data_IF_077287924060
#
_entry.id   IF_077287924060
#
_cell.length_a   1.000
_cell.length_b   1.000
_cell.length_c   1.000
_cell.angle_alpha   90.00
_cell.angle_beta   90.00
_cell.angle_gamma   90.00
#
_symmetry.space_group_name_H-M   'P 1'
#
loop_
_entity.id
_entity.type
_entity.pdbx_description
1 polymer ?
#
# COMPACT_ATOMS: atom_id res chain seq x y z
N UNK A 1 29.19 -12.29 -36.39
CA UNK A 1 28.21 -12.55 -35.61
C UNK A 1 27.66 -10.83 -35.27
N UNK A 2 26.53 -10.16 -36.42
CA UNK A 2 26.09 -9.19 -36.13
C UNK A 2 25.23 -9.41 -35.36
N UNK A 3 24.64 -8.57 -33.58
CA UNK A 3 23.91 -8.20 -33.01
C UNK A 3 22.96 -8.09 -34.03
N UNK A 4 21.84 -9.11 -33.70
CA UNK A 4 20.24 -8.81 -34.33
C UNK A 4 19.53 -7.76 -33.41
N UNK A 5 19.81 -6.22 -34.12
CA UNK A 5 19.25 -5.50 -33.11
C UNK A 5 17.71 -5.24 -32.96
N UNK A 6 17.01 -5.95 -32.07
CA UNK A 6 15.59 -6.18 -31.76
C UNK A 6 15.03 -4.69 -32.32
N UNK A 7 13.98 -4.54 -33.62
CA UNK A 7 13.36 -3.55 -33.77
C UNK A 7 12.41 -3.30 -33.02
N UNK A 8 12.13 -2.01 -32.43
CA UNK A 8 10.98 -1.89 -31.61
C UNK A 8 10.23 -2.49 -31.98
N UNK A 9 9.47 -3.17 -31.17
CA UNK A 9 7.99 -3.25 -31.51
C UNK A 9 7.22 -2.13 -31.59
N UNK A 10 6.39 -2.47 -33.02
CA UNK A 10 5.54 -1.36 -33.06
C UNK A 10 4.43 -1.02 -32.51
N UNK A 11 3.70 -2.13 -31.78
CA UNK A 11 2.72 -1.90 -30.48
C UNK A 11 3.18 -1.17 -29.56
N UNK A 12 4.57 -1.03 -29.13
CA UNK A 12 4.89 -0.54 -28.06
C UNK A 12 5.04 0.67 -28.33
N UNK A 13 6.16 0.94 -29.42
CA UNK A 13 5.86 2.55 -29.95
C UNK A 13 4.59 3.14 -29.39
N UNK A 14 3.24 2.51 -30.95
CA UNK A 14 2.16 3.26 -30.57
C UNK A 14 1.32 3.59 -29.10
N UNK A 15 1.32 2.53 -28.16
CA UNK A 15 1.14 2.52 -26.71
C UNK A 15 2.07 3.40 -26.23
N UNK A 16 3.08 3.86 -26.22
CA UNK A 16 3.86 5.08 -25.37
C UNK A 16 2.98 6.29 -26.31
N UNK A 17 3.24 6.76 -27.02
CA UNK A 17 2.46 7.51 -27.95
C UNK A 17 1.14 8.05 -27.41
N UNK A 18 0.39 6.84 -27.44
CA UNK A 18 -0.95 7.41 -26.75
C UNK A 18 -0.80 7.25 -25.33
N UNK A 19 0.00 7.20 -24.90
CA UNK A 19 0.14 7.20 -23.45
C UNK A 19 0.46 8.82 -22.87
N UNK A 20 1.13 9.09 -24.15
CA UNK A 20 1.88 10.37 -24.12
C UNK A 20 3.44 10.71 -23.51
N UNK A 21 4.02 9.18 -23.50
CA UNK A 21 5.13 9.13 -22.90
C UNK A 21 6.21 8.95 -23.54
N UNK A 22 5.72 8.38 -25.15
CA UNK A 22 6.76 8.67 -26.09
C UNK A 22 8.05 9.87 -26.39
N UNK A 23 9.21 9.82 -26.40
CA UNK A 23 10.22 10.42 -26.56
C UNK A 23 10.43 10.82 -28.11
N UNK A 24 11.21 11.98 -28.63
CA UNK A 24 11.51 11.98 -30.22
C UNK A 24 12.45 10.93 -30.72
N UNK A 25 12.56 10.10 -29.87
CA UNK A 25 13.33 8.32 -30.15
C UNK A 25 12.44 7.83 -30.72
N UNK A 26 11.05 7.90 -30.23
CA UNK A 26 10.55 6.49 -30.73
C UNK A 26 9.12 7.67 -31.97
N UNK A 27 9.50 8.68 -31.83
CA UNK A 27 8.31 9.36 -32.97
C UNK A 27 9.62 8.53 -34.20
N UNK A 28 11.28 8.92 -33.81
CA UNK A 28 11.61 8.59 -35.03
C UNK A 28 11.40 7.55 -35.97
N UNK A 29 11.18 6.67 -34.46
CA UNK A 29 11.42 4.79 -34.80
C UNK A 29 9.99 4.63 -35.57
N UNK A 30 9.10 5.77 -34.89
CA UNK A 30 7.48 5.37 -35.75
C UNK A 30 7.27 5.32 -37.24
N UNK A 31 8.00 6.93 -37.81
CA UNK A 31 8.56 7.20 -39.13
C UNK A 31 9.11 6.74 -39.89
N UNK A 32 10.10 5.90 -39.49
CA UNK A 32 10.62 5.16 -39.97
C UNK A 32 10.21 3.90 -40.29
N UNK A 33 9.24 3.02 -39.52
CA UNK A 33 8.05 2.22 -39.27
C UNK A 33 7.48 2.25 -41.00
N UNK A 34 6.33 3.71 -40.46
CA UNK A 34 5.43 4.35 -41.36
C UNK A 34 6.06 4.43 -42.55
N UNK A 35 7.19 4.74 -42.94
CA UNK A 35 7.11 4.96 -43.96
C UNK A 35 7.88 3.64 -45.15
N UNK A 36 7.58 2.12 -44.56
CA UNK A 36 7.25 1.43 -45.09
C UNK A 36 6.08 0.79 -45.20
N UNK A 37 5.26 1.44 -44.28
CA UNK A 37 3.77 0.38 -43.72
C UNK A 37 2.75 1.79 -43.13
N UNK A 38 1.92 2.56 -44.43
CA UNK A 38 1.26 3.84 -43.76
C UNK A 38 0.02 3.29 -42.98
N UNK A 39 -0.01 2.00 -42.80
CA UNK A 39 -1.26 1.48 -41.77
C UNK A 39 -0.77 1.93 -40.60
N UNK A 40 0.43 1.73 -40.15
CA UNK A 40 0.55 2.47 -39.11
C UNK A 40 -0.18 3.85 -38.44
N UNK A 41 0.37 4.40 -39.13
CA UNK A 41 -0.98 6.06 -39.07
C UNK A 41 -2.04 5.98 -38.61
N UNK A 42 -2.79 5.01 -39.46
CA UNK A 42 -4.67 4.88 -39.48
C UNK A 42 -4.86 3.88 -37.72
N UNK A 43 -3.78 3.16 -37.55
CA UNK A 43 -3.83 2.65 -36.13
C UNK A 43 -3.54 3.67 -35.17
N UNK A 44 -2.52 4.00 -34.93
CA UNK A 44 -2.56 5.27 -34.47
C UNK A 44 -3.30 6.40 -34.11
N UNK A 45 -3.78 6.48 -35.25
CA UNK A 45 -5.21 7.64 -35.27
C UNK A 45 -6.44 6.89 -34.66
N UNK A 46 -6.47 5.54 -34.69
CA UNK A 46 -7.62 4.69 -34.24
C UNK A 46 -7.65 4.69 -32.64
N UNK A 47 -6.20 4.24 -31.93
CA UNK A 47 -5.72 4.12 -31.17
C UNK A 47 -6.10 5.43 -29.86
N UNK A 48 -5.71 6.40 -30.71
CA UNK A 48 -5.88 7.81 -29.98
C UNK A 48 -7.43 8.33 -30.08
N UNK A 49 -8.21 7.32 -31.15
CA UNK A 49 -9.45 7.71 -30.89
C UNK A 49 -10.50 7.04 -29.69
N UNK A 50 -9.90 6.27 -29.46
CA UNK A 50 -10.13 5.05 -28.53
C UNK A 50 -9.88 5.46 -27.29
N UNK A 51 -8.93 6.09 -27.25
CA UNK A 51 -8.14 6.33 -25.64
C UNK A 51 -9.00 7.62 -25.50
N UNK A 52 -9.54 8.81 -26.56
CA UNK A 52 -10.18 10.09 -26.09
C UNK A 52 -11.90 9.55 -25.93
N UNK A 53 -12.30 8.52 -26.58
CA UNK A 53 -13.81 8.08 -25.91
C UNK A 53 -13.40 7.37 -24.83
N UNK A 54 -12.60 6.80 -24.45
CA UNK A 54 -12.41 6.10 -22.90
C UNK A 54 -12.04 7.11 -22.06
N UNK A 55 -11.67 7.98 -22.32
CA UNK A 55 -11.20 9.37 -20.89
C UNK A 55 -12.47 9.73 -20.95
N UNK A 56 -13.73 10.49 -21.71
CA UNK A 56 -14.72 10.89 -21.90
C UNK A 56 -15.87 10.19 -21.16
N UNK A 57 -15.36 8.69 -21.74
CA UNK A 57 -16.67 7.98 -20.78
C UNK A 57 -16.13 7.77 -18.97
N UNK A 58 -14.62 7.98 -18.74
CA UNK A 58 -14.74 7.74 -17.76
C UNK A 58 -14.99 9.20 -16.51
N UNK A 59 -14.70 10.34 -17.46
CA UNK A 59 -14.74 11.87 -17.30
C UNK A 59 -16.85 11.48 -16.71
N UNK A 60 -17.55 10.87 -17.56
CA UNK A 60 -19.07 11.00 -17.58
C UNK A 60 -19.46 10.21 -16.26
N UNK A 61 -18.85 9.39 -16.09
CA UNK A 61 -18.94 7.87 -15.19
C UNK A 61 -18.59 8.65 -13.61
N UNK A 62 -17.83 9.15 -13.49
CA UNK A 62 -17.12 10.15 -12.86
C UNK A 62 -17.84 11.79 -11.91
N UNK A 63 -18.54 12.29 -13.05
CA UNK A 63 -19.38 13.33 -12.53
C UNK A 63 -20.62 13.34 -11.43
N UNK A 64 -20.99 12.12 -11.60
CA UNK A 64 -22.01 12.14 -10.31
C UNK A 64 -21.04 11.97 -9.11
N UNK A 65 -19.82 10.97 -8.77
CA UNK A 65 -19.37 11.43 -7.75
C UNK A 65 -18.67 12.97 -7.17
N UNK A 66 -18.36 13.42 -8.28
CA UNK A 66 -18.05 15.21 -8.04
C UNK A 66 -19.18 15.99 -7.59
N UNK A 67 -20.75 15.69 -7.82
CA UNK A 67 -21.88 16.23 -7.43
C UNK A 67 -21.77 15.77 -6.11
N UNK A 68 -21.47 14.85 -5.00
CA UNK A 68 -21.77 14.52 -3.96
C UNK A 68 -21.11 15.72 -3.22
N UNK A 69 -21.94 16.70 -2.34
CA UNK A 69 -21.55 17.57 -1.79
C UNK A 69 -21.23 16.73 -0.19
N UNK A 70 -19.99 17.00 0.07
CA UNK A 70 -19.84 16.79 1.30
C UNK A 70 -19.92 17.87 2.38
N UNK A 71 -20.75 17.09 3.06
CA UNK A 71 -21.05 18.14 4.07
C UNK A 71 -20.74 19.08 4.74
N UNK A 72 -20.94 19.99 4.03
CA UNK A 72 -20.32 21.60 4.36
C UNK A 72 -19.46 21.17 5.78
N UNK A 73 -18.67 21.57 6.56
CA UNK A 73 -18.06 21.00 7.49
C UNK A 73 -18.55 22.15 8.47
N UNK A 74 -19.47 21.27 9.58
CA UNK A 74 -19.52 21.90 11.10
C UNK A 74 -18.07 22.58 11.51
N UNK A 75 -18.54 24.14 11.85
CA UNK A 75 -17.54 24.75 12.53
C UNK A 75 -16.40 24.19 13.02
N UNK A 76 -15.21 24.51 12.70
CA UNK A 76 -13.89 24.30 12.65
C UNK A 76 -13.40 23.52 14.04
N UNK A 77 -13.86 22.12 14.94
CA UNK A 77 -13.28 21.85 15.71
C UNK A 77 -12.35 20.86 15.26
N UNK A 78 -10.97 21.11 15.22
CA UNK A 78 -9.85 20.40 15.18
C UNK A 78 -10.07 18.63 15.73
N UNK A 79 -10.59 17.85 14.82
CA UNK A 79 -11.13 16.43 15.54
C UNK A 79 -10.32 15.77 14.09
N UNK A 80 -9.95 14.62 14.48
CA UNK A 80 -8.90 13.75 13.38
C UNK A 80 -10.22 13.42 12.48
N UNK A 81 -9.89 13.49 11.13
CA UNK A 81 -10.95 12.79 10.31
C UNK A 81 -12.20 12.07 10.46
N UNK A 82 -13.38 12.29 9.77
CA UNK A 82 -14.62 10.99 10.51
C UNK A 82 -13.97 9.77 9.48
N UNK A 83 -13.63 9.62 8.57
CA UNK A 83 -12.58 8.27 8.41
C UNK A 83 -11.90 7.24 9.48
N UNK A 84 -11.76 8.28 9.81
CA UNK A 84 -10.35 7.91 11.16
C UNK A 84 -11.38 7.35 12.52
N UNK A 85 -12.43 7.97 12.09
CA UNK A 85 -13.48 7.37 13.52
C UNK A 85 -13.85 6.50 13.46
N UNK A 86 -14.73 6.32 11.81
CA UNK A 86 -14.86 5.04 11.66
C UNK A 86 -14.33 3.46 11.33
N UNK A 87 -12.72 3.69 11.01
CA UNK A 87 -11.86 2.46 11.47
C UNK A 87 -11.46 2.73 12.52
N UNK A 88 -11.08 3.44 13.81
CA UNK A 88 -11.19 3.32 15.13
C UNK A 88 -12.59 2.52 15.54
N UNK A 89 -13.64 2.79 15.55
CA UNK A 89 -14.79 2.16 15.77
C UNK A 89 -14.47 0.44 15.54
N UNK A 90 -14.31 0.42 14.53
CA UNK A 90 -13.93 -0.92 13.59
C UNK A 90 -12.86 -1.80 14.58
N UNK A 91 -11.81 -0.81 14.97
CA UNK A 91 -10.16 -1.43 15.89
C UNK A 91 -10.43 -1.08 17.20
N UNK A 92 -11.54 -0.35 17.75
CA UNK A 92 -11.46 0.20 18.65
C UNK A 92 -11.55 -1.34 19.90
N UNK A 93 -12.36 -2.15 19.53
CA UNK A 93 -12.65 -3.43 20.13
C UNK A 93 -11.56 -4.08 20.35
N UNK A 94 -10.19 -4.35 19.18
CA UNK A 94 -9.14 -4.70 19.55
C UNK A 94 -8.20 -4.31 20.04
N UNK A 95 -8.57 -2.70 20.16
CA UNK A 95 -7.54 -1.96 21.52
C UNK A 95 -7.95 -2.27 22.99
N UNK A 96 -9.12 -2.03 23.03
CA UNK A 96 -9.61 -2.71 24.45
C UNK A 96 -9.33 -3.62 25.07
N UNK A 97 -9.60 -5.14 24.08
CA UNK A 97 -8.67 -6.34 24.26
C UNK A 97 -7.49 -6.50 24.75
N UNK A 98 -6.56 -5.74 23.53
CA UNK A 98 -5.34 -5.62 24.05
C UNK A 98 -4.98 -4.84 25.61
N UNK A 99 -5.41 -3.61 25.85
CA UNK A 99 -5.16 -3.23 27.04
C UNK A 99 -6.24 -3.89 28.52
N UNK A 100 -6.64 -4.64 27.99
CA UNK A 100 -7.33 -5.72 29.06
C UNK A 100 -6.36 -6.55 28.89
N UNK A 101 -5.98 -7.38 27.81
CA UNK A 101 -5.01 -8.55 28.06
C UNK A 101 -3.46 -8.40 28.54
N UNK A 102 -2.68 -6.84 28.32
CA UNK A 102 -1.76 -6.25 29.38
C UNK A 102 -2.08 -5.95 30.83
N UNK A 103 -3.81 -5.46 31.48
CA UNK A 103 -3.92 -5.24 32.59
C UNK A 103 -4.51 -6.51 33.13
N UNK A 104 -4.55 -7.69 32.39
CA UNK A 104 -5.12 -9.18 32.97
C UNK A 104 -3.56 -9.47 33.40
N UNK A 105 -2.74 -9.64 32.62
CA UNK A 105 -1.14 -9.94 32.57
C UNK A 105 -0.52 -9.62 33.62
N UNK A 106 -0.88 -8.59 33.87
CA UNK A 106 -0.30 -7.57 34.78
C UNK A 106 -1.00 -7.69 36.22
N UNK A 107 -2.03 -7.81 36.34
CA UNK A 107 -3.12 -8.15 37.84
C UNK A 107 -3.27 -9.50 37.56
N UNK A 108 -2.87 -10.43 37.19
CA UNK A 108 -2.11 -11.86 37.22
C UNK A 108 -1.61 -12.75 38.31
N UNK A 109 -0.79 -11.59 38.70
CA UNK A 109 0.35 -11.91 39.67
C UNK A 109 0.07 -11.59 41.15
N UNK A 110 -1.31 -10.94 41.81
CA UNK A 110 -1.49 -10.87 42.86
C UNK A 110 -2.03 -11.72 43.51
N UNK A 111 -1.80 -13.08 43.57
CA UNK A 111 -2.35 -14.15 44.40
C UNK A 111 -1.64 -15.53 44.43
N UNK A 112 -0.41 -15.34 45.45
CA UNK A 112 0.74 -16.10 46.00
C UNK A 112 0.59 -15.74 47.50
N UNK A 113 0.18 -16.68 48.24
CA UNK A 113 0.64 -16.79 49.76
C UNK A 113 2.45 -16.36 50.09
N UNK A 114 2.50 -15.81 51.39
CA UNK A 114 3.79 -15.33 51.61
C UNK A 114 4.59 -17.05 51.67
N UNK A 115 5.67 -17.47 50.77
CA UNK A 115 6.72 -18.24 51.42
C UNK A 115 7.78 -17.59 52.49
N UNK A 116 8.37 -17.93 53.58
CA UNK A 116 9.03 -17.07 54.40
C UNK A 116 10.49 -16.36 53.87
N UNK A 117 10.84 -15.67 54.35
CA UNK A 117 12.20 -14.97 54.15
C UNK A 117 12.99 -15.68 53.74
N UNK A 118 13.47 -15.71 52.49
CA UNK A 118 14.63 -15.71 51.74
C UNK A 118 15.17 -15.10 50.99
N UNK A 119 16.41 -14.43 51.47
CA UNK A 119 17.13 -13.62 50.97
C UNK A 119 18.05 -13.73 49.89
N UNK A 120 16.98 -14.02 48.84
CA UNK A 120 18.04 -14.13 47.27
C UNK A 120 17.49 -12.79 46.30
N UNK A 121 18.41 -11.81 46.02
CA UNK A 121 18.38 -11.21 45.27
C UNK A 121 17.24 -11.53 44.23
N UNK A 122 16.05 -11.15 44.07
CA UNK A 122 15.42 -10.97 42.82
C UNK A 122 15.76 -10.17 41.39
N UNK A 123 16.64 -10.05 40.74
CA UNK A 123 16.88 -9.64 39.63
C UNK A 123 15.98 -9.47 38.70
N UNK A 124 15.36 -8.40 38.21
CA UNK A 124 14.57 -8.13 37.45
C UNK A 124 14.97 -9.00 36.11
N UNK A 125 14.54 -10.45 35.87
CA UNK A 125 15.28 -11.40 34.61
C UNK A 125 14.37 -11.56 33.59
N UNK A 126 13.48 -10.36 33.48
CA UNK A 126 12.55 -10.31 31.55
C UNK A 126 13.24 -10.03 30.98
N UNK A 127 14.44 -9.23 31.21
CA UNK A 127 15.87 -9.31 30.22
C UNK A 127 16.22 -10.60 29.80
N UNK A 128 15.74 -11.02 28.64
CA UNK A 128 16.24 -12.52 27.99
C UNK A 128 17.44 -11.75 27.46
N UNK A 129 18.57 -12.08 27.45
CA UNK A 129 19.90 -11.67 26.90
C UNK A 129 19.73 -11.48 25.16
N UNK A 130 19.63 -10.01 25.27
CA UNK A 130 19.19 -9.96 23.69
C UNK A 130 18.34 -8.73 23.66
N UNK A 131 17.28 -8.42 24.95
CA UNK A 131 16.31 -7.26 24.97
C UNK A 131 17.12 -5.86 24.97
N UNK A 132 16.93 -5.81 23.48
CA UNK A 132 17.61 -4.38 22.79
C UNK A 132 16.14 -3.21 23.62
N UNK A 133 16.90 -2.13 24.06
CA UNK A 133 16.13 -1.46 24.47
C UNK A 133 15.62 -0.12 23.52
N UNK A 134 14.28 -0.23 22.55
CA UNK A 134 14.06 0.71 21.77
C UNK A 134 13.75 1.83 22.93
N UNK A 135 14.35 3.11 21.88
CA UNK A 135 14.86 3.96 22.35
C UNK A 135 14.18 5.37 21.73
N UNK A 136 13.69 4.74 20.69
CA UNK A 136 12.96 6.02 19.66
C UNK A 136 12.10 5.20 18.78
N UNK A 137 11.01 5.71 18.11
CA UNK A 137 10.43 5.15 17.16
C UNK A 137 10.87 4.71 16.00
N UNK A 138 12.02 4.97 15.38
CA UNK A 138 13.04 4.60 14.47
C UNK A 138 13.30 3.28 14.93
N UNK A 139 14.28 2.95 15.93
CA UNK A 139 14.63 1.68 16.69
C UNK A 139 13.39 0.74 16.67
N UNK A 140 12.25 1.17 17.02
CA UNK A 140 11.29 0.35 17.01
C UNK A 140 11.12 -0.69 15.54
N UNK A 141 11.39 0.43 14.53
CA UNK A 141 11.00 0.09 13.26
C UNK A 141 11.69 -0.88 12.47
N UNK A 142 13.33 -0.47 13.07
CA UNK A 142 14.08 -1.17 12.31
C UNK A 142 14.41 -2.46 13.31
N UNK A 143 13.69 -2.84 14.54
CA UNK A 143 14.12 -4.16 15.22
C UNK A 143 13.27 -4.46 14.47
N UNK A 144 12.15 -3.90 14.05
CA UNK A 144 10.39 -4.94 13.26
C UNK A 144 11.21 -5.51 11.89
N UNK A 145 11.90 -4.52 10.80
CA UNK A 145 12.51 -4.99 10.11
C UNK A 145 13.36 -6.40 10.66
N UNK A 146 14.57 -5.98 10.83
CA UNK A 146 15.06 -7.74 11.61
C UNK A 146 14.40 -8.57 11.43
N UNK A 147 13.46 -8.33 12.76
CA UNK A 147 12.61 -9.65 13.10
C UNK A 147 11.79 -10.01 12.14
N UNK A 148 11.16 -9.53 11.08
CA UNK A 148 10.33 -9.49 10.10
C UNK A 148 11.27 -10.18 8.78
N UNK A 149 12.63 -9.62 8.66
CA UNK A 149 13.35 -10.18 7.32
C UNK A 149 13.59 -11.70 8.69
N UNK A 150 13.81 -12.23 9.42
CA UNK A 150 14.23 -13.49 10.08
C UNK A 150 13.14 -14.55 10.01
N UNK A 151 12.05 -13.72 10.35
CA UNK A 151 10.84 -14.38 9.86
C UNK A 151 10.39 -14.73 8.31
N UNK A 152 11.16 -13.93 7.43
CA UNK A 152 11.19 -14.47 5.95
C UNK A 152 9.66 -13.60 5.26
N UNK A 153 8.92 -12.65 6.34
CA UNK A 153 7.48 -11.84 6.70
C UNK A 153 7.44 -10.73 5.49
N UNK A 154 8.66 -9.78 6.27
CA UNK A 154 8.89 -8.85 5.45
C UNK A 154 10.10 -8.86 4.32
N UNK A 155 9.17 -8.37 2.98
CA UNK A 155 10.17 -7.93 1.81
C UNK A 155 10.93 -6.80 1.99
N UNK A 156 10.46 -6.07 2.10
CA UNK A 156 11.21 -4.99 2.54
C UNK A 156 10.11 -2.85 2.65
N UNK A 157 11.01 -2.42 2.90
CA UNK A 157 10.52 -1.50 2.28
C UNK A 157 9.81 -0.45 1.02
N UNK A 158 8.75 -0.35 0.29
CA UNK A 158 9.21 0.43 -0.90
C UNK A 158 9.55 1.88 -0.87
N UNK A 159 10.83 2.05 -1.83
CA UNK A 159 11.71 3.12 -2.40
C UNK A 159 10.77 4.33 -2.49
N UNK A 160 9.71 4.45 -2.86
CA UNK A 160 9.00 5.47 -2.82
C UNK A 160 7.94 6.12 -1.74
N UNK A 161 8.15 6.95 -1.01
CA UNK A 161 7.87 7.77 -0.01
C UNK A 161 6.45 8.44 -0.49
N UNK A 162 5.27 8.29 -0.54
CA UNK A 162 4.26 9.00 -1.07
C UNK A 162 3.97 10.24 -0.25
N UNK A 163 4.10 11.46 -0.37
CA UNK A 163 4.01 12.82 0.31
C UNK A 163 1.93 12.78 0.53
N UNK A 164 1.86 12.70 1.66
CA UNK A 164 0.89 13.24 1.87
C UNK A 164 0.39 15.19 1.93
N UNK A 165 1.14 15.94 2.49
CA UNK A 165 1.33 17.11 3.09
C UNK A 165 2.60 17.85 3.43
N UNK A 166 2.08 18.65 2.59
CA UNK A 166 3.63 19.88 3.46
C UNK A 166 3.01 20.92 4.39
N UNK A 167 3.19 21.03 5.46
CA UNK A 167 3.19 22.60 5.87
C UNK A 167 4.21 23.63 6.76
N UNK A 168 4.00 25.08 6.20
CA UNK A 168 5.57 25.50 6.56
C UNK A 168 5.39 25.63 8.15
N UNK A 169 6.85 24.97 8.70
CA UNK A 169 7.18 25.04 10.26
C UNK A 169 6.49 26.36 10.90
N UNK A 170 6.19 26.22 11.84
CA UNK A 170 5.47 27.43 13.04
C UNK A 170 6.79 28.40 13.34
N UNK A 171 7.79 28.06 13.00
CA UNK A 171 9.28 29.42 13.36
C UNK A 171 9.25 29.41 12.16
N UNK A 172 8.73 29.32 11.19
CA UNK A 172 9.06 29.97 9.86
C UNK A 172 10.40 29.44 9.01
N UNK A 173 11.11 28.50 9.86
CA UNK A 173 12.38 27.79 9.01
C UNK A 173 11.59 26.60 8.80
N UNK A 174 11.00 26.26 6.85
CA UNK A 174 11.08 25.12 6.38
C UNK A 174 10.09 24.18 6.73
N UNK A 175 9.64 23.40 6.96
CA UNK A 175 8.25 22.35 6.59
C UNK A 175 8.34 21.26 7.23
N UNK A 176 6.62 20.98 7.47
CA UNK A 176 6.74 19.64 8.39
C UNK A 176 5.85 19.15 7.27
N UNK A 177 6.54 17.57 7.20
CA UNK A 177 6.09 16.63 5.72
C UNK A 177 5.20 15.84 6.59
N UNK A 178 4.71 15.24 5.97
CA UNK A 178 3.84 13.77 6.31
C UNK A 178 3.73 13.37 5.06
N UNK A 179 4.30 11.72 5.15
CA UNK A 179 4.48 10.97 4.23
C UNK A 179 4.00 9.71 5.13
N UNK A 180 3.44 8.78 4.18
CA UNK A 180 3.51 7.13 3.94
C UNK A 180 4.42 6.62 3.92
N UNK A 181 4.87 5.46 4.86
CA UNK A 181 6.24 4.77 4.50
C UNK A 181 4.91 3.20 4.34
N UNK A 182 5.83 2.89 3.11
CA UNK A 182 5.04 1.02 2.48
C UNK A 182 6.10 0.48 2.70
N UNK A 183 5.27 -1.00 3.95
CA UNK A 183 5.97 -1.96 4.12
C UNK A 183 5.42 -3.24 3.27
N UNK A 184 5.87 -3.73 2.78
CA UNK A 184 5.30 -4.89 2.04
C UNK A 184 5.88 -6.45 2.53
N UNK A 185 4.63 -6.67 3.04
CA UNK A 185 4.38 -8.06 4.14
C UNK A 185 4.65 -9.59 3.31
N UNK A 186 5.18 -10.44 3.15
CA UNK A 186 5.15 -11.45 2.60
C UNK A 186 3.70 -12.74 3.93
N UNK A 187 2.41 -13.07 3.98
CA UNK A 187 1.58 -13.46 4.30
C UNK A 187 1.01 -15.02 3.30
N UNK A 188 1.67 -16.24 4.07
CA UNK A 188 1.05 -17.21 3.80
C UNK A 188 -0.54 -17.40 3.87
N UNK A 189 -1.80 -17.27 3.22
CA UNK A 189 -2.91 -17.91 3.79
C UNK A 189 -3.61 -19.15 2.75
N UNK A 190 -3.95 -20.24 3.82
CA UNK A 190 -4.50 -21.40 3.25
C UNK A 190 -5.52 -21.62 2.05
N UNK A 191 -6.44 -20.31 2.34
CA UNK A 191 -7.97 -20.19 1.72
C UNK A 191 -7.81 -18.59 1.25
N UNK A 192 -7.12 -17.97 0.07
CA UNK A 192 -7.50 -16.75 -0.98
C UNK A 192 -8.97 -16.58 -1.05
N UNK A 193 -10.31 -15.52 -0.42
CA UNK A 193 -11.29 -15.20 -0.57
C UNK A 193 -10.89 -13.78 -0.87
N UNK A 194 -12.04 -13.03 -2.04
CA UNK A 194 -12.29 -12.30 -2.33
C UNK A 194 -13.26 -11.91 -2.14
N UNK A 195 -13.29 -10.42 -1.36
CA UNK A 195 -15.06 -10.01 -1.07
C UNK A 195 -15.63 -9.59 -2.74
N UNK A 196 -16.67 -10.27 -3.44
CA UNK A 196 -17.20 -10.00 -4.26
C UNK A 196 -18.80 -9.31 -3.81
N UNK A 197 -19.32 -8.87 -4.62
CA UNK A 197 -20.45 -7.99 -4.14
C UNK A 197 -21.51 -9.20 -5.28
N UNK A 198 -22.95 -9.25 -5.10
CA UNK A 198 -23.49 -10.34 -5.53
C UNK A 198 -24.67 -9.46 -6.34
N UNK A 199 -25.69 -9.52 -7.47
CA UNK A 199 -26.68 -8.97 -7.87
C UNK A 199 -27.54 -8.08 -7.41
N UNK A 200 -27.76 -8.68 -5.91
CA UNK A 200 -28.35 -7.47 -4.91
C UNK A 200 -27.48 -6.68 -3.97
N UNK A 201 -26.42 -6.21 -4.01
CA UNK A 201 -25.62 -5.22 -3.84
C UNK A 201 -24.60 -5.91 -2.57
N UNK A 202 -24.90 -6.74 -1.80
CA UNK A 202 -24.63 -7.84 -1.03
C UNK A 202 -23.31 -8.48 -0.89
N UNK A 203 -22.11 -7.85 -0.36
CA UNK A 203 -20.73 -8.26 -0.26
C UNK A 203 -20.83 -9.93 0.56
N UNK A 204 -20.44 -10.59 -0.23
CA UNK A 204 -20.45 -11.93 0.02
C UNK A 204 -18.60 -12.56 -0.36
N UNK A 205 -18.40 -13.69 0.93
CA UNK A 205 -16.91 -14.16 0.41
C UNK A 205 -17.22 -14.87 -0.48
N UNK A 206 -16.14 -14.86 -2.02
CA UNK A 206 -16.10 -15.26 -2.77
C UNK A 206 -14.75 -16.15 -2.88
N UNK A 207 -14.69 -17.33 -3.06
CA UNK A 207 -13.20 -18.24 -3.14
C UNK A 207 -12.71 -17.81 -4.69
N UNK A 208 -11.66 -17.41 -3.92
CA UNK A 208 -10.73 -17.07 -5.88
C UNK A 208 -9.77 -18.66 -6.16
N UNK A 209 -10.60 -19.30 -7.20
CA UNK A 209 -9.50 -20.20 -7.86
C UNK A 209 -8.28 -19.44 -8.32
N UNK A 210 -7.44 -19.55 -8.43
CA UNK A 210 -6.26 -19.28 -8.16
C UNK A 210 -5.34 -20.33 -9.07
N UNK A 211 -5.82 -20.96 -10.22
CA UNK A 211 -4.87 -21.65 -10.91
C UNK A 211 -3.64 -20.95 -10.96
N UNK A 212 -2.97 -21.87 -10.20
CA UNK A 212 -1.33 -21.42 -10.06
C UNK A 212 -0.90 -21.44 -11.68
N UNK A 213 -0.07 -20.68 -11.87
CA UNK A 213 0.57 -20.54 -13.13
C UNK A 213 1.13 -21.84 -13.86
N UNK A 214 0.32 -22.63 -14.48
CA UNK A 214 1.51 -24.06 -15.12
C UNK A 214 2.61 -23.47 -15.10
N UNK A 215 3.74 -24.42 -14.36
CA UNK A 215 4.97 -24.80 -14.81
C UNK A 215 5.85 -25.26 -15.93
N UNK A 216 4.53 -25.80 -17.02
CA UNK A 216 4.60 -25.84 -17.85
C UNK A 216 4.91 -24.99 -19.26
N UNK A 217 5.67 -24.11 -18.89
CA UNK A 217 5.83 -22.99 -20.08
C UNK A 217 7.95 -22.18 -19.83
N UNK A 218 8.53 -22.98 -19.03
CA UNK A 218 9.81 -22.90 -18.94
C UNK A 218 10.63 -23.87 -19.98
#
# INVERSE_FOLDING_TARGET
MAASQEQPDRDLLISRVVDGTARDADWKALDAIASGDQGVWRELATAQRQQACLMRAVEESIAPASLVELPDEAPALHFPSRQQAWWIRRWAGWVAAAVLGVAWVSSGRLGVNPPAPIDTPIAADLAGPGARMVKNAADALSAYFDKGAEEKRVLGEMPTKLLLRTNPAADGKGYEVYFVRQIVERVEVPDLRMLSTDEFGNVRPAEVDIRPASADSM
#
